data_IF_331565121180
#
_entry.id   IF_331565121180
#
_cell.length_a   1.000
_cell.length_b   1.000
_cell.length_c   1.000
_cell.angle_alpha   90.00
_cell.angle_beta   90.00
_cell.angle_gamma   90.00
#
_symmetry.space_group_name_H-M   'P 1'
#
loop_
_entity.id
_entity.type
_entity.pdbx_description
1 polymer ?
#
# COMPACT_ATOMS: atom_id res chain seq x y z
N UNK A 1 18.03 -9.34 4.08
CA UNK A 1 18.46 -8.29 5.36
C UNK A 1 17.46 -8.36 6.21
N UNK A 2 17.86 -8.96 7.77
CA UNK A 2 16.76 -9.57 8.74
C UNK A 2 16.51 -7.98 8.94
N UNK A 3 15.34 -7.17 8.54
CA UNK A 3 14.65 -6.02 9.12
C UNK A 3 14.61 -6.08 10.59
N UNK A 4 15.04 -5.67 11.28
CA UNK A 4 14.98 -5.14 12.58
C UNK A 4 13.50 -4.92 13.35
N UNK A 5 12.72 -5.46 14.11
CA UNK A 5 11.74 -5.17 14.76
C UNK A 5 11.16 -3.76 15.27
N UNK A 6 12.24 -3.12 15.03
CA UNK A 6 11.63 -1.89 15.08
C UNK A 6 11.55 -1.02 14.33
N UNK A 7 11.32 -1.17 13.04
CA UNK A 7 10.61 -0.34 11.83
C UNK A 7 9.39 -0.74 11.45
N UNK A 8 8.91 -1.21 12.33
CA UNK A 8 7.56 -1.71 11.76
C UNK A 8 6.34 -0.41 12.69
N UNK A 9 6.00 0.24 12.21
CA UNK A 9 4.99 1.27 12.10
C UNK A 9 3.56 1.36 12.11
N UNK A 10 3.39 -0.52 12.29
CA UNK A 10 2.02 -0.72 11.82
C UNK A 10 1.42 -1.87 13.08
N UNK A 11 0.25 -2.46 13.81
CA UNK A 11 0.40 -3.51 14.43
C UNK A 11 0.68 -4.65 13.88
N UNK A 12 0.92 -5.13 14.78
CA UNK A 12 1.60 -6.88 14.09
C UNK A 12 -0.01 -7.85 13.86
N UNK A 13 -0.16 -8.24 12.71
CA UNK A 13 -0.95 -9.38 11.75
C UNK A 13 -1.93 -9.99 12.86
N UNK A 14 -0.41 -10.94 13.83
CA UNK A 14 -0.93 -12.33 13.97
C UNK A 14 -1.41 -12.19 15.52
N UNK A 15 -1.58 -10.59 15.76
CA UNK A 15 -2.23 -10.37 16.91
C UNK A 15 -3.85 -10.57 16.80
N UNK A 16 -4.34 -10.38 15.55
CA UNK A 16 -5.47 -10.56 15.78
C UNK A 16 -6.05 -12.60 15.75
N UNK A 17 -5.69 -13.17 15.27
CA UNK A 17 -6.26 -14.71 15.83
C UNK A 17 -5.86 -14.85 17.01
N UNK A 18 -4.55 -14.02 17.50
CA UNK A 18 -4.28 -14.50 19.04
C UNK A 18 -5.30 -14.27 20.13
N UNK A 19 -5.52 -12.67 20.00
CA UNK A 19 -6.81 -12.10 20.65
C UNK A 19 -8.08 -12.81 20.61
N UNK A 20 -8.07 -13.71 18.93
CA UNK A 20 -9.55 -14.33 19.34
C UNK A 20 -9.38 -15.83 20.06
N UNK A 21 -8.44 -16.04 20.20
CA UNK A 21 -7.97 -17.15 20.84
C UNK A 21 -7.91 -17.49 22.41
N UNK A 22 -7.68 -15.80 22.90
CA UNK A 22 -7.97 -15.48 24.43
C UNK A 22 -9.81 -15.31 24.77
N UNK A 23 -10.04 -14.86 23.68
CA UNK A 23 -11.50 -14.92 23.89
C UNK A 23 -12.06 -15.75 24.19
N UNK A 24 -11.92 -17.35 22.72
CA UNK A 24 -12.03 -18.29 23.41
C UNK A 24 -12.09 -18.70 24.74
N UNK A 25 -10.68 -18.76 25.62
CA UNK A 25 -10.66 -19.67 26.47
C UNK A 25 -10.93 -18.85 27.53
N UNK A 26 -11.48 -17.61 27.64
CA UNK A 26 -12.37 -16.81 29.02
C UNK A 26 -13.73 -17.52 28.47
N UNK A 27 -14.18 -17.51 26.85
CA UNK A 27 -15.65 -18.36 27.17
C UNK A 27 -15.88 -19.56 27.36
N UNK A 28 -14.65 -20.47 27.32
CA UNK A 28 -14.61 -21.87 27.56
C UNK A 28 -14.67 -21.93 28.93
N UNK A 29 -14.04 -20.73 29.78
CA UNK A 29 -14.02 -20.68 31.53
C UNK A 29 -15.23 -19.91 31.88
N UNK A 30 -15.44 -18.95 31.40
CA UNK A 30 -16.95 -18.83 31.72
C UNK A 30 -17.97 -20.02 31.83
N UNK A 31 -18.28 -20.93 30.37
CA UNK A 31 -19.17 -21.80 30.32
C UNK A 31 -18.48 -22.86 31.29
N UNK A 32 -17.33 -23.25 32.24
CA UNK A 32 -17.71 -24.24 33.02
C UNK A 32 -18.45 -23.44 34.08
N UNK A 33 -18.14 -22.51 34.16
CA UNK A 33 -18.93 -21.64 35.61
C UNK A 33 -20.48 -21.80 35.52
N UNK A 34 -20.81 -21.17 34.42
CA UNK A 34 -21.87 -21.23 33.90
C UNK A 34 -23.08 -22.14 33.52
N UNK A 35 -22.34 -23.23 32.72
CA UNK A 35 -22.83 -24.36 32.28
C UNK A 35 -23.99 -23.30 30.71
N UNK A 36 -23.28 -22.14 30.37
CA UNK A 36 -24.11 -21.51 29.39
C UNK A 36 -24.03 -22.58 27.75
N UNK A 37 -23.07 -23.48 27.59
CA UNK A 37 -23.60 -24.01 25.85
C UNK A 37 -24.24 -25.51 26.59
N UNK A 38 -24.56 -25.82 25.69
CA UNK A 38 -25.42 -27.22 25.44
C UNK A 38 -24.17 -28.14 26.02
N UNK A 39 -24.56 -29.53 26.48
CA UNK A 39 -23.77 -30.43 26.76
C UNK A 39 -23.25 -31.02 25.26
N UNK A 40 -21.96 -30.56 24.94
CA UNK A 40 -21.40 -31.15 23.61
C UNK A 40 -21.02 -30.48 23.02
N UNK A 41 -20.63 -29.17 23.18
CA UNK A 41 -20.40 -28.26 22.77
C UNK A 41 -18.72 -28.23 22.42
N UNK A 42 -18.06 -28.97 23.10
CA UNK A 42 -17.06 -29.55 23.43
C UNK A 42 -15.97 -29.38 21.79
N UNK A 43 -16.05 -30.09 21.48
CA UNK A 43 -15.42 -30.29 20.16
C UNK A 43 -15.57 -29.45 19.06
N UNK A 44 -16.53 -28.61 18.94
CA UNK A 44 -16.79 -27.39 18.22
C UNK A 44 -15.91 -26.72 18.72
N UNK A 45 -15.71 -26.40 20.27
CA UNK A 45 -15.08 -25.30 20.58
C UNK A 45 -13.12 -25.82 20.52
N UNK A 46 -12.95 -26.99 20.56
CA UNK A 46 -11.14 -27.50 20.24
C UNK A 46 -11.20 -27.24 18.32
N UNK A 47 -12.19 -27.25 18.08
CA UNK A 47 -12.02 -26.88 16.25
C UNK A 47 -11.52 -25.77 16.27
N UNK A 48 -12.88 -25.04 16.38
CA UNK A 48 -12.29 -23.23 16.45
C UNK A 48 -11.36 -22.67 17.13
N UNK A 49 -10.35 -23.62 17.89
CA UNK A 49 -9.18 -23.28 18.76
C UNK A 49 -8.31 -23.87 17.93
N UNK A 50 -8.24 -24.75 17.45
CA UNK A 50 -7.46 -25.76 16.34
C UNK A 50 -6.85 -24.51 15.60
N UNK A 51 -7.92 -24.12 14.85
CA UNK A 51 -8.28 -23.11 13.56
C UNK A 51 -7.60 -21.40 13.80
N UNK A 52 -7.62 -21.26 15.34
CA UNK A 52 -6.84 -20.07 15.50
C UNK A 52 -5.21 -20.10 15.64
N UNK A 53 -5.41 -21.84 16.53
CA UNK A 53 -3.93 -21.99 16.95
C UNK A 53 -3.05 -21.77 15.12
N UNK A 54 -3.42 -22.55 14.00
CA UNK A 54 -2.78 -22.85 12.86
C UNK A 54 -2.83 -21.03 12.49
N UNK A 55 -3.58 -20.40 12.74
CA UNK A 55 -3.67 -19.21 11.88
C UNK A 55 -2.32 -18.05 12.46
N UNK A 56 -2.68 -18.33 13.55
CA UNK A 56 -1.58 -17.26 14.71
C UNK A 56 -0.19 -17.78 14.09
N UNK A 57 0.01 -18.74 14.11
CA UNK A 57 1.60 -19.58 13.91
C UNK A 57 1.83 -19.27 12.55
N UNK A 58 0.93 -19.55 11.52
CA UNK A 58 1.16 -19.31 10.51
C UNK A 58 1.49 -17.78 9.95
N UNK A 59 0.58 -17.28 10.42
CA UNK A 59 0.67 -15.41 10.10
C UNK A 59 2.02 -14.93 10.97
N UNK A 60 1.79 -15.35 12.10
CA UNK A 60 3.62 -15.20 12.95
C UNK A 60 4.88 -15.75 12.11
N UNK A 61 5.31 -16.67 10.94
CA UNK A 61 6.26 -16.92 10.32
C UNK A 61 6.03 -16.53 8.82
N UNK A 62 5.01 -16.14 8.61
CA UNK A 62 5.27 -15.64 7.25
C UNK A 62 5.46 -13.98 7.81
N UNK A 63 4.96 -13.24 8.76
CA UNK A 63 5.51 -11.79 9.05
C UNK A 63 6.87 -11.85 9.43
N UNK A 64 7.46 -13.15 10.00
CA UNK A 64 8.75 -13.14 9.86
C UNK A 64 9.60 -13.15 8.63
N UNK A 65 9.15 -13.73 7.86
CA UNK A 65 10.04 -14.25 6.36
C UNK A 65 9.26 -13.15 5.61
N UNK A 66 8.11 -12.97 5.21
CA UNK A 66 7.87 -11.75 4.41
C UNK A 66 7.03 -10.99 4.29
N UNK A 67 7.55 -9.95 5.41
CA UNK A 67 6.94 -9.00 5.94
C UNK A 67 5.56 -8.67 5.93
N UNK A 68 4.97 -7.21 6.01
CA UNK A 68 3.67 -7.43 6.01
C UNK A 68 3.02 -7.39 4.76
N UNK A 69 2.91 -8.09 4.15
CA UNK A 69 2.39 -8.22 2.55
C UNK A 69 1.30 -9.38 2.19
N UNK A 70 0.32 -8.98 1.36
CA UNK A 70 -0.82 -9.80 0.65
C UNK A 70 -1.02 -11.18 1.62
N UNK A 71 0.57 -11.64 1.12
CA UNK A 71 0.70 -13.10 1.56
C UNK A 71 0.31 -13.50 3.11
N UNK A 72 0.23 -12.52 3.78
CA UNK A 72 0.02 -12.68 5.44
C UNK A 72 -1.40 -12.96 5.21
N UNK A 73 -2.07 -12.20 4.67
CA UNK A 73 -3.63 -12.32 4.86
C UNK A 73 -4.28 -14.20 4.47
N UNK A 74 -3.65 -14.30 2.88
CA UNK A 74 -3.82 -15.27 2.47
C UNK A 74 -3.14 -17.04 3.47
N UNK A 75 -2.13 -16.08 4.03
CA UNK A 75 -1.76 -17.91 4.89
C UNK A 75 -2.54 -18.01 6.12
N UNK A 76 -2.65 -17.17 6.59
CA UNK A 76 -3.92 -16.95 7.79
C UNK A 76 -5.37 -17.01 7.52
N UNK A 77 -5.50 -16.84 6.13
CA UNK A 77 -7.11 -17.73 5.79
C UNK A 77 -6.79 -19.55 5.18
N UNK A 78 -5.76 -19.53 4.66
CA UNK A 78 -5.32 -20.93 4.60
C UNK A 78 -5.14 -21.30 5.54
N UNK A 79 -4.54 -21.20 6.23
CA UNK A 79 -4.27 -21.96 7.69
C UNK A 79 -5.33 -22.67 8.53
N UNK A 80 -6.36 -21.67 8.32
CA UNK A 80 -7.44 -21.82 9.23
C UNK A 80 -8.24 -22.89 8.83
N UNK A 81 -8.48 -23.27 7.08
CA UNK A 81 -9.32 -24.35 6.79
C UNK A 81 -8.04 -25.46 7.27
N UNK A 82 -7.06 -25.51 6.29
CA UNK A 82 -6.38 -26.58 6.33
C UNK A 82 -5.96 -27.01 8.10
N UNK A 83 -6.02 -26.23 8.88
CA UNK A 83 -5.98 -26.52 10.77
C UNK A 83 -7.16 -27.10 10.65
N UNK A 84 -8.46 -26.93 10.65
CA UNK A 84 -9.91 -27.17 10.57
C UNK A 84 -9.49 -29.06 10.44
N UNK A 85 -9.29 -28.92 8.49
CA UNK A 85 -9.29 -30.49 8.12
C UNK A 85 -8.05 -31.14 8.98
N UNK A 86 -7.25 -30.62 8.93
CA UNK A 86 -6.32 -31.21 9.94
C UNK A 86 -6.36 -31.98 11.12
N UNK A 87 -7.86 -31.45 11.91
CA UNK A 87 -8.00 -31.27 13.00
C UNK A 87 -9.31 -32.48 12.91
N UNK A 88 -10.13 -32.47 11.99
CA UNK A 88 -11.10 -33.66 11.74
C UNK A 88 -10.64 -35.01 11.69
N UNK A 89 -9.45 -35.08 10.69
CA UNK A 89 -8.88 -36.25 10.29
C UNK A 89 -7.85 -36.99 11.74
N UNK A 90 -7.29 -36.48 12.51
CA UNK A 90 -6.72 -36.72 13.46
C UNK A 90 -7.56 -37.35 14.46
N UNK A 91 -8.43 -36.00 14.92
CA UNK A 91 -9.91 -36.72 15.78
C UNK A 91 -10.52 -37.71 15.69
N UNK A 92 -10.75 -37.79 14.25
CA UNK A 92 -11.94 -38.83 13.67
C UNK A 92 -10.81 -40.37 13.99
N UNK A 93 -9.29 -40.26 13.55
CA UNK A 93 -8.77 -41.33 13.64
C UNK A 93 -8.49 -41.77 15.22
N UNK A 94 -8.10 -40.68 16.14
CA UNK A 94 -8.03 -41.18 17.47
C UNK A 94 -9.28 -41.59 18.26
N UNK A 95 -10.75 -40.83 18.10
CA UNK A 95 -11.69 -41.48 18.18
C UNK A 95 -12.35 -42.79 17.87
N UNK A 96 -12.01 -43.45 16.10
CA UNK A 96 -11.66 -44.52 16.17
C UNK A 96 -11.20 -45.73 16.49
N UNK A 97 -9.75 -45.10 16.77
CA UNK A 97 -8.66 -46.48 17.71
C UNK A 97 -8.81 -46.36 19.29
N UNK A 98 -9.73 -45.60 19.91
CA UNK A 98 -10.13 -45.69 21.38
C UNK A 98 -10.97 -46.39 21.64
N UNK A 99 -12.60 -46.70 20.63
CA UNK A 99 -13.45 -47.74 20.06
C UNK A 99 -12.56 -48.87 20.16
N UNK A 100 -11.66 -49.32 19.77
CA UNK A 100 -11.23 -50.39 19.00
C UNK A 100 -10.32 -51.25 19.93
N UNK A 101 -9.61 -50.68 20.60
CA UNK A 101 -8.62 -50.95 21.76
C UNK A 101 -9.15 -52.39 22.74
N UNK A 102 -8.69 -53.11 23.60
CA UNK A 102 -9.13 -53.59 24.04
C UNK A 102 -8.69 -53.19 25.63
N UNK A 103 -8.33 -52.08 26.06
CA UNK A 103 -7.54 -52.02 27.24
C UNK A 103 -8.89 -50.30 28.15
N UNK A 104 -10.04 -50.58 27.91
CA UNK A 104 -10.25 -50.01 28.84
C UNK A 104 -9.72 -49.75 30.15
N UNK A 105 -8.53 -49.31 30.29
CA UNK A 105 -7.83 -48.91 31.81
C UNK A 105 -8.67 -47.46 32.41
N UNK A 106 -9.25 -47.39 33.48
CA UNK A 106 -10.04 -46.24 33.47
C UNK A 106 -8.93 -45.07 33.55
N UNK A 107 -9.30 -44.38 32.84
CA UNK A 107 -8.44 -43.29 32.53
C UNK A 107 -8.75 -42.34 33.50
N UNK A 108 -7.93 -41.95 34.58
CA UNK A 108 -8.56 -40.07 35.36
C UNK A 108 -8.81 -39.25 34.49
N UNK A 109 -9.58 -38.85 34.97
CA UNK A 109 -10.43 -37.45 34.25
C UNK A 109 -9.19 -36.54 33.74
N UNK A 110 -8.07 -36.26 34.26
CA UNK A 110 -6.98 -35.76 34.24
C UNK A 110 -6.44 -35.88 32.64
N UNK A 111 -6.51 -37.57 32.44
CA UNK A 111 -5.28 -38.05 31.19
C UNK A 111 -6.75 -37.22 30.11
N UNK A 112 -7.57 -37.42 30.21
CA UNK A 112 -8.56 -37.13 29.00
C UNK A 112 -8.31 -35.63 28.34
N UNK A 113 -8.40 -34.69 29.94
CA UNK A 113 -8.27 -33.10 29.60
C UNK A 113 -6.54 -33.44 28.48
N UNK A 114 -5.47 -33.71 29.18
CA UNK A 114 -4.49 -33.19 28.84
C UNK A 114 -4.43 -34.74 26.78
N UNK A 115 -5.21 -35.12 26.49
CA UNK A 115 -5.05 -35.97 25.68
C UNK A 115 -5.86 -35.19 24.50
N UNK A 116 -6.98 -34.09 25.06
CA UNK A 116 -7.64 -33.26 23.68
C UNK A 116 -6.84 -32.11 23.77
N UNK A 117 -6.30 -31.60 25.29
CA UNK A 117 -5.04 -30.39 24.65
C UNK A 117 -4.55 -30.72 23.74
N UNK A 118 -3.29 -31.63 23.84
CA UNK A 118 -2.54 -32.48 22.93
C UNK A 118 -3.20 -32.02 21.52
N UNK A 119 -3.96 -33.26 21.33
CA UNK A 119 -4.71 -33.36 19.97
C UNK A 119 -5.45 -31.95 19.17
N UNK A 120 -5.37 -30.61 20.06
CA UNK A 120 -5.96 -29.46 19.96
C UNK A 120 -4.41 -28.68 19.40
N UNK A 121 -3.17 -28.72 20.35
CA UNK A 121 -1.95 -27.63 20.02
C UNK A 121 -1.33 -28.44 19.03
N UNK A 122 -0.98 -29.62 19.29
CA UNK A 122 0.03 -30.53 18.34
C UNK A 122 -0.24 -30.36 16.98
N UNK A 123 -1.62 -30.24 16.18
CA UNK A 123 -1.79 -30.42 14.72
C UNK A 123 -1.56 -28.75 14.88
N UNK A 124 -2.35 -28.28 15.16
CA UNK A 124 -1.99 -26.47 15.31
C UNK A 124 -0.77 -25.93 14.61
N UNK A 125 -0.29 -26.32 15.78
CA UNK A 125 1.30 -25.66 15.91
C UNK A 125 2.00 -25.96 14.61
N UNK A 126 2.02 -27.56 14.23
CA UNK A 126 2.63 -28.12 13.21
C UNK A 126 2.25 -27.85 11.80
N UNK A 127 0.59 -27.95 11.63
CA UNK A 127 0.43 -27.45 10.36
C UNK A 127 0.46 -25.25 10.00
N UNK A 128 0.08 -25.06 11.31
CA UNK A 128 0.61 -23.88 10.89
C UNK A 128 1.89 -23.23 10.68
N UNK A 129 2.96 -24.00 11.12
CA UNK A 129 4.57 -23.90 11.21
C UNK A 129 4.89 -24.55 9.53
N UNK A 130 4.03 -25.46 8.98
CA UNK A 130 4.57 -25.70 7.62
C UNK A 130 3.44 -24.97 6.82
N UNK A 131 2.64 -24.25 6.97
CA UNK A 131 2.08 -23.21 6.05
C UNK A 131 2.50 -21.98 5.94
N UNK A 132 2.99 -21.68 7.27
CA UNK A 132 3.78 -20.47 7.54
C UNK A 132 5.13 -20.26 7.14
N UNK A 133 6.01 -21.12 7.17
CA UNK A 133 7.58 -21.78 6.59
C UNK A 133 7.15 -21.67 5.11
N UNK A 134 6.42 -22.59 4.88
CA UNK A 134 6.27 -22.62 3.14
C UNK A 134 6.03 -21.92 2.55
N UNK A 135 5.12 -20.71 2.53
CA UNK A 135 4.95 -19.69 2.08
C UNK A 135 6.11 -18.85 1.38
N UNK A 136 7.24 -18.86 2.68
CA UNK A 136 9.02 -18.70 2.11
C UNK A 136 9.30 -18.71 1.05
N UNK A 137 8.84 -19.70 0.39
CA UNK A 137 9.27 -20.44 -1.12
C UNK A 137 8.28 -19.40 -2.42
N UNK A 138 7.53 -19.19 -1.78
CA UNK A 138 6.54 -18.62 -3.17
C UNK A 138 7.51 -17.52 -3.54
N UNK A 139 7.96 -17.26 -4.74
CA UNK A 139 8.51 -15.88 -5.49
C UNK A 139 7.08 -14.74 -5.37
N UNK A 140 8.49 -13.55 -4.53
CA UNK A 140 8.04 -12.29 -4.95
C UNK A 140 7.30 -11.75 -5.72
N UNK A 141 5.72 -11.40 -5.74
CA UNK A 141 5.14 -10.55 -6.74
C UNK A 141 5.71 -9.29 -6.85
N UNK A 142 6.62 -9.26 -8.30
CA UNK A 142 6.79 -7.85 -8.87
C UNK A 142 5.79 -6.43 -8.13
N UNK A 143 6.35 -5.44 -6.87
CA UNK A 143 5.50 -4.66 -6.58
C UNK A 143 5.29 -3.88 -7.70
N UNK A 144 4.21 -4.01 -8.48
CA UNK A 144 3.72 -3.10 -9.59
C UNK A 144 3.38 -1.47 -9.07
N UNK A 145 3.93 -1.31 -9.09
CA UNK A 145 3.93 0.54 -8.74
C UNK A 145 3.17 0.85 -10.21
N UNK A 146 2.38 1.32 -9.37
CA UNK A 146 1.32 1.83 -10.42
C UNK A 146 2.23 3.05 -10.97
N UNK A 147 2.12 3.22 -12.36
CA UNK A 147 3.13 3.98 -12.79
C UNK A 147 1.91 5.75 -12.31
N UNK A 148 2.92 6.48 -11.17
CA UNK A 148 2.40 7.42 -10.87
C UNK A 148 1.86 8.53 -12.28
N UNK A 149 1.01 8.62 -11.98
CA UNK A 149 0.82 9.09 -12.97
C UNK A 149 1.02 10.27 -12.77
N UNK A 150 2.06 10.44 -13.64
CA UNK A 150 2.84 11.61 -14.06
C UNK A 150 1.58 12.21 -14.83
N UNK A 151 1.20 13.46 -14.32
CA UNK A 151 0.07 14.28 -14.55
C UNK A 151 0.90 15.14 -15.68
N UNK A 152 0.46 14.39 -16.81
CA UNK A 152 1.15 14.58 -17.98
C UNK A 152 1.44 16.29 -18.35
N UNK A 153 2.21 16.57 -17.69
CA UNK A 153 2.38 18.17 -17.85
C UNK A 153 2.19 18.15 -18.90
N UNK A 154 1.29 18.85 -19.44
CA UNK A 154 0.30 18.96 -20.26
C UNK A 154 1.70 19.19 -21.63
N UNK A 155 2.17 18.32 -22.25
CA UNK A 155 3.39 18.63 -23.54
C UNK A 155 3.06 19.63 -23.97
N UNK A 156 3.12 20.80 -24.08
CA UNK A 156 2.93 22.25 -24.61
C UNK A 156 3.57 21.95 -25.76
N UNK A 157 2.84 21.12 -27.04
CA UNK A 157 3.81 20.94 -28.44
C UNK A 157 4.44 22.45 -28.81
N UNK A 158 6.11 22.09 -28.63
CA UNK A 158 6.58 23.35 -28.94
C UNK A 158 6.43 24.40 -30.80
N UNK A 159 5.63 24.02 -30.84
CA UNK A 159 5.09 24.82 -31.75
C UNK A 159 3.83 25.60 -31.75
N UNK A 160 3.61 26.41 -30.77
CA UNK A 160 3.31 28.24 -30.36
C UNK A 160 3.00 28.37 -29.19
N UNK A 161 3.71 28.65 -28.25
CA UNK A 161 3.93 29.47 -27.75
C UNK A 161 3.42 31.20 -28.07
N UNK A 162 2.27 31.37 -28.29
CA UNK A 162 1.38 33.05 -28.92
C UNK A 162 1.96 33.58 -27.86
N UNK A 163 3.09 35.16 -28.31
CA UNK A 163 3.02 35.85 -27.70
C UNK A 163 1.35 36.64 -27.99
N UNK A 164 1.77 38.04 -27.06
CA UNK A 164 0.55 38.68 -27.54
C UNK A 164 1.27 40.50 -26.98
N UNK A 165 0.90 41.08 -28.53
CA UNK A 165 1.36 42.09 -28.93
C UNK A 165 0.04 43.43 -27.92
N UNK A 166 0.58 44.67 -27.53
CA UNK A 166 -0.73 45.71 -27.33
C UNK A 166 -0.44 47.16 -28.41
N UNK A 167 -1.19 47.01 -29.00
CA UNK A 167 -1.69 48.02 -29.93
C UNK A 167 -2.18 48.86 -29.91
N UNK A 168 -1.83 50.14 -30.10
CA UNK A 168 -3.35 51.26 -30.30
C UNK A 168 -4.18 51.11 -31.02
N UNK A 169 -5.21 51.69 -30.63
CA UNK A 169 -6.61 51.41 -31.25
C UNK A 169 -6.98 52.84 -32.30
N UNK A 170 -6.14 53.73 -32.08
CA UNK A 170 -6.29 55.32 -32.73
C UNK A 170 -5.39 54.93 -33.72
N UNK A 171 -3.75 54.98 -33.15
CA UNK A 171 -2.76 55.42 -34.41
C UNK A 171 -2.04 54.11 -34.34
N UNK A 172 -2.14 52.97 -34.40
CA UNK A 172 -1.50 51.49 -34.44
C UNK A 172 -0.23 51.28 -33.82
N UNK A 173 0.11 52.20 -33.10
CA UNK A 173 1.55 52.12 -32.36
C UNK A 173 1.62 51.10 -31.69
N UNK A 174 2.69 50.02 -31.22
CA UNK A 174 2.57 49.02 -30.34
C UNK A 174 3.56 49.87 -28.61
N UNK A 175 2.50 49.32 -28.25
CA UNK A 175 3.15 49.65 -26.93
C UNK A 175 3.47 48.58 -25.94
N UNK A 176 4.12 49.00 -24.77
CA UNK A 176 4.92 48.13 -23.72
C UNK A 176 3.88 47.28 -23.13
N UNK A 177 4.09 46.40 -21.96
CA UNK A 177 2.83 45.88 -21.14
C UNK A 177 2.29 46.06 -20.44
N UNK A 178 3.16 47.30 -19.55
CA UNK A 178 2.95 47.89 -18.41
C UNK A 178 1.86 49.44 -18.94
N UNK A 179 2.22 49.58 -19.81
CA UNK A 179 1.18 50.59 -20.51
C UNK A 179 -0.26 50.73 -20.36
N UNK A 180 -1.02 51.34 -19.80
CA UNK A 180 -2.51 51.80 -19.92
C UNK A 180 -2.95 52.00 -20.92
N UNK A 181 -2.38 53.05 -21.50
CA UNK A 181 -2.36 54.07 -22.48
C UNK A 181 -1.35 54.32 -23.48
N UNK A 182 -1.74 54.30 -25.05
CA UNK A 182 -0.76 54.63 -26.18
C UNK A 182 -0.32 56.10 -25.61
N UNK A 183 1.10 56.38 -25.25
CA UNK A 183 1.67 57.14 -25.41
C UNK A 183 2.15 58.68 -26.54
N UNK A 184 1.70 58.18 -27.66
CA UNK A 184 1.98 58.87 -28.68
C UNK A 184 0.59 59.52 -28.95
N UNK A 185 -0.84 59.07 -28.56
CA UNK A 185 -2.47 59.25 -28.81
C UNK A 185 -2.93 59.35 -27.71
N UNK A 186 -2.56 58.98 -26.68
CA UNK A 186 -3.43 59.28 -25.63
C UNK A 186 -4.75 57.94 -26.09
N UNK A 187 -4.85 56.84 -26.75
CA UNK A 187 -5.54 56.34 -27.12
C UNK A 187 -5.72 55.01 -26.45
N UNK A 188 -6.56 54.15 -26.45
CA UNK A 188 -6.96 52.56 -25.59
C UNK A 188 -5.98 51.36 -26.47
N UNK A 189 -5.43 50.78 -25.93
CA UNK A 189 -5.02 49.34 -25.92
C UNK A 189 -5.84 48.40 -26.95
N UNK A 190 -5.53 47.76 -27.25
CA UNK A 190 -5.87 46.21 -27.75
C UNK A 190 -4.88 44.96 -27.45
N UNK A 191 -5.02 43.79 -27.34
CA UNK A 191 -4.24 42.53 -27.67
C UNK A 191 -4.44 42.17 -28.70
N UNK A 192 -3.46 41.70 -29.21
CA UNK A 192 -3.44 41.05 -30.54
C UNK A 192 -2.01 39.78 -30.49
N UNK A 193 -2.61 38.77 -31.21
CA UNK A 193 -1.74 37.77 -31.36
C UNK A 193 -0.32 38.03 -32.24
N UNK A 194 0.55 37.47 -31.55
CA UNK A 194 1.93 37.53 -32.49
C UNK A 194 2.32 35.94 -32.34
N UNK A 195 3.06 35.86 -33.34
CA UNK A 195 3.38 34.37 -33.80
C UNK A 195 4.61 33.88 -33.15
N UNK A 196 5.65 35.08 -32.76
CA UNK A 196 7.05 34.08 -31.99
C UNK A 196 7.25 34.82 -30.25
N UNK A 197 7.04 34.44 -29.55
CA UNK A 197 7.65 34.15 -28.29
C UNK A 197 9.13 34.54 -28.18
N UNK A 198 9.79 35.40 -27.88
CA UNK A 198 11.23 35.60 -28.08
C UNK A 198 12.05 36.06 -26.56
N UNK A 199 12.98 35.54 -26.29
CA UNK A 199 13.77 35.46 -25.04
C UNK A 199 15.26 37.11 -25.40
N UNK A 200 15.77 37.06 -23.83
CA UNK A 200 16.35 38.53 -24.34
C UNK A 200 17.48 37.91 -24.43
N UNK A 201 18.56 37.91 -24.95
CA UNK A 201 20.14 37.29 -25.35
C UNK A 201 21.02 37.58 -23.84
N UNK A 202 20.60 38.62 -22.85
CA UNK A 202 21.52 39.02 -22.24
C UNK A 202 21.75 38.90 -20.31
N UNK A 203 19.80 38.70 -20.99
CA UNK A 203 19.31 38.15 -19.28
C UNK A 203 18.66 36.76 -19.05
N UNK A 204 17.76 36.48 -20.50
CA UNK A 204 17.64 35.24 -20.92
C UNK A 204 15.60 35.57 -20.36
N UNK A 205 15.30 36.93 -19.90
CA UNK A 205 13.61 36.79 -19.49
C UNK A 205 12.83 36.73 -21.00
N UNK A 206 11.64 36.34 -20.93
CA UNK A 206 10.48 36.27 -21.81
C UNK A 206 10.21 37.41 -22.34
N UNK A 207 10.58 37.99 -23.55
CA UNK A 207 10.23 39.14 -24.31
C UNK A 207 8.36 38.66 -24.57
N UNK A 208 7.30 39.53 -23.88
CA UNK A 208 6.17 38.96 -24.41
C UNK A 208 5.96 40.35 -26.07
N UNK A 209 6.56 41.21 -26.30
CA UNK A 209 6.23 42.38 -27.17
C UNK A 209 7.79 42.47 -27.70
N UNK A 210 7.62 43.09 -29.10
CA UNK A 210 9.15 43.36 -30.03
C UNK A 210 9.17 45.15 -29.22
N UNK A 211 10.33 45.20 -28.81
CA UNK A 211 10.82 46.76 -28.63
C UNK A 211 11.81 46.71 -28.40
N UNK A 212 12.26 47.95 -28.50
CA UNK A 212 14.15 47.86 -29.29
C UNK A 212 14.74 47.76 -27.77
N UNK A 213 14.28 47.76 -26.90
CA UNK A 213 15.18 47.52 -25.36
C UNK A 213 14.38 46.50 -24.52
N UNK A 214 14.74 46.32 -23.78
CA UNK A 214 14.50 45.01 -23.08
C UNK A 214 13.99 45.41 -21.78
N UNK A 215 13.02 45.26 -20.77
CA UNK A 215 12.39 45.88 -20.27
C UNK A 215 13.38 45.53 -18.47
N UNK A 216 13.56 44.49 -18.78
CA UNK A 216 14.61 44.14 -17.43
C UNK A 216 15.79 44.11 -17.26
N UNK A 217 16.12 44.41 -18.47
CA UNK A 217 17.71 44.49 -18.81
C UNK A 217 18.11 45.85 -19.14
N UNK A 218 17.40 46.65 -19.92
CA UNK A 218 17.41 48.07 -20.63
C UNK A 218 18.47 47.67 -21.84
N UNK A 219 18.81 46.32 -22.28
CA UNK A 219 19.62 46.23 -23.47
C UNK A 219 18.98 46.35 -24.38
N UNK A 220 19.40 46.50 -25.79
CA UNK A 220 18.67 46.55 -26.97
C UNK A 220 18.58 44.67 -27.15
N UNK A 221 17.37 44.21 -27.58
CA UNK A 221 17.09 43.93 -28.06
C UNK A 221 17.63 43.73 -30.10
N UNK A 222 19.03 42.66 -30.03
CA UNK A 222 18.92 42.48 -31.65
C UNK A 222 18.51 41.06 -31.27
N UNK A 223 17.08 40.44 -32.53
CA UNK A 223 16.95 39.51 -32.47
C UNK A 223 17.64 38.92 -33.31
N UNK A 224 18.42 37.39 -32.54
CA UNK A 224 18.99 36.80 -33.03
C UNK A 224 18.48 35.46 -32.56
N UNK A 225 17.96 34.91 -33.29
CA UNK A 225 17.31 33.48 -33.32
C UNK A 225 18.10 32.50 -32.95
N UNK A 226 17.82 32.05 -31.18
CA UNK A 226 17.86 31.29 -30.69
C UNK A 226 19.22 31.17 -30.10
N UNK A 227 19.10 30.97 -28.32
CA UNK A 227 19.95 31.16 -27.42
C UNK A 227 20.40 29.90 -27.98
N UNK A 228 21.98 29.84 -28.29
CA UNK A 228 22.70 28.37 -27.75
C UNK A 228 22.69 28.19 -26.11
N UNK A 229 21.73 27.57 -25.57
CA UNK A 229 21.88 27.21 -24.37
C UNK A 229 22.60 25.90 -23.90
N UNK A 230 24.07 26.22 -23.04
CA UNK A 230 24.76 25.64 -22.94
C UNK A 230 24.80 25.13 -21.25
N UNK A 231 24.36 23.92 -21.21
CA UNK A 231 24.35 23.29 -19.96
C UNK A 231 25.64 22.84 -19.36
N UNK A 232 26.52 23.73 -18.49
CA UNK A 232 27.64 22.68 -17.98
C UNK A 232 27.37 21.66 -17.12
N UNK A 233 28.31 21.13 -17.45
CA UNK A 233 27.59 19.39 -16.01
C UNK A 233 28.60 19.84 -14.86
#
# INVERSE_FOLDING_TARGET
TVRTINDIDQPLLWIVPFAALTLLTILSLVDIALNLLPKGSGYFLMLIACGFICSSVAGFLTELIKGRNKYVYVSMGVSVFIGAISFLVIYGFFKANTLSGPTIAAVNPISEIISNITLTILPGVFVGAIVGGGVGFLPEEPEYKEPEAMMEKPVIAPDKIVGYEKVCRRCGTQMPFDSLFCSQCGGTLKKRRSETMKYCRYCGHRLHFLGEFCPDCGKEINIVDKPKVFISD
#
